data_IF_138608390071
#
_entry.id   IF_138608390071
#
_cell.length_a   1.000
_cell.length_b   1.000
_cell.length_c   1.000
_cell.angle_alpha   90.00
_cell.angle_beta   90.00
_cell.angle_gamma   90.00
#
_symmetry.space_group_name_H-M   'P 1'
#
loop_
_entity.id
_entity.type
_entity.pdbx_description
1 polymer ?
#
# COMPACT_ATOMS: atom_id res chain seq x y z
N UNK A 1 55.02 41.65 -9.99
CA UNK A 1 53.73 41.61 -9.34
C UNK A 1 52.82 40.62 -9.89
N UNK A 2 53.32 39.99 -10.46
CA UNK A 2 52.27 38.62 -11.40
C UNK A 2 52.07 37.68 -10.23
N UNK A 3 53.52 36.95 -9.47
CA UNK A 3 53.51 35.64 -8.64
C UNK A 3 52.25 35.81 -7.34
N UNK A 4 52.26 36.61 -6.80
CA UNK A 4 50.78 37.02 -5.73
C UNK A 4 49.60 37.12 -6.55
N UNK A 5 49.05 37.41 -7.97
CA UNK A 5 47.71 37.32 -8.10
C UNK A 5 47.57 35.30 -8.25
N UNK A 6 48.36 34.91 -8.90
CA UNK A 6 48.54 33.34 -9.27
C UNK A 6 48.49 32.71 -7.89
N UNK A 7 49.23 33.16 -6.90
CA UNK A 7 48.98 32.71 -5.74
C UNK A 7 47.55 32.91 -4.65
N UNK A 8 46.86 34.16 -4.73
CA UNK A 8 45.27 34.63 -4.55
C UNK A 8 44.86 33.23 -4.99
N UNK A 9 44.97 33.21 -6.08
CA UNK A 9 43.64 32.55 -7.02
C UNK A 9 43.89 30.73 -6.95
N UNK A 10 45.05 30.53 -6.49
CA UNK A 10 45.34 28.56 -6.11
C UNK A 10 44.43 28.34 -4.67
N UNK A 11 44.91 29.48 -3.95
CA UNK A 11 44.78 29.48 -2.33
C UNK A 11 43.06 29.38 -1.85
N UNK A 12 42.22 30.38 -3.07
CA UNK A 12 40.76 30.24 -3.18
C UNK A 12 40.38 29.06 -3.60
N UNK A 13 40.76 28.69 -4.96
CA UNK A 13 40.49 27.43 -4.84
C UNK A 13 40.20 26.43 -4.09
N UNK A 14 41.22 26.08 -3.04
CA UNK A 14 41.51 25.06 -2.47
C UNK A 14 40.53 25.06 -1.34
N UNK A 15 40.22 26.64 -1.03
CA UNK A 15 39.13 26.49 0.13
C UNK A 15 37.90 26.18 -0.02
N UNK A 16 37.47 26.52 -1.71
CA UNK A 16 36.01 26.53 -2.36
C UNK A 16 35.70 25.00 -2.57
N UNK A 17 36.92 24.08 -2.68
CA UNK A 17 36.98 22.51 -2.72
C UNK A 17 36.67 21.80 -1.82
N UNK A 18 37.33 22.68 -0.73
CA UNK A 18 36.92 22.00 0.72
C UNK A 18 35.60 21.99 1.38
N UNK A 19 35.29 23.45 0.68
CA UNK A 19 33.91 23.86 1.14
C UNK A 19 32.76 22.68 0.15
N UNK A 20 33.41 22.29 -1.17
CA UNK A 20 31.81 21.87 -1.46
C UNK A 20 32.11 20.16 -0.94
N UNK A 21 33.24 19.80 -1.16
CA UNK A 21 33.70 18.27 -0.40
C UNK A 21 32.42 18.10 1.05
N UNK A 22 32.56 19.28 1.92
CA UNK A 22 32.11 19.52 2.75
C UNK A 22 30.34 19.25 2.84
N UNK A 23 29.70 20.18 1.42
CA UNK A 23 28.85 19.85 0.85
C UNK A 23 28.29 18.85 0.52
N UNK A 24 29.18 17.90 -0.17
CA UNK A 24 28.90 16.55 -0.69
C UNK A 24 28.78 15.70 -0.01
N UNK A 25 29.42 16.22 1.53
CA UNK A 25 28.87 15.02 2.53
C UNK A 25 27.90 15.33 3.08
N UNK A 26 27.62 16.51 3.56
CA UNK A 26 26.45 16.31 4.29
C UNK A 26 24.86 16.13 3.55
N UNK A 27 25.29 15.94 1.98
CA UNK A 27 23.80 15.81 1.37
C UNK A 27 24.16 14.55 0.84
N UNK A 28 25.65 13.73 0.75
CA UNK A 28 25.62 11.84 0.74
C UNK A 28 25.21 11.64 1.98
N UNK A 29 25.01 12.09 3.11
CA UNK A 29 24.52 11.77 4.88
C UNK A 29 23.44 11.60 4.38
N UNK A 30 23.06 12.67 4.17
CA UNK A 30 21.30 12.97 3.78
C UNK A 30 20.34 12.29 3.11
N UNK A 31 20.96 11.75 1.78
CA UNK A 31 20.47 10.79 0.68
C UNK A 31 20.56 9.47 1.66
N UNK A 32 21.52 8.99 2.04
CA UNK A 32 21.89 7.94 2.46
C UNK A 32 20.60 7.22 3.90
N UNK A 33 20.25 8.47 4.48
CA UNK A 33 19.00 8.31 5.73
C UNK A 33 18.21 8.34 5.04
N UNK A 34 17.87 9.24 4.00
CA UNK A 34 16.20 9.04 3.37
C UNK A 34 15.99 7.56 2.73
N UNK A 35 17.23 6.94 2.13
CA UNK A 35 17.25 6.21 1.22
C UNK A 35 16.96 4.80 2.38
N UNK A 36 17.62 4.56 3.62
CA UNK A 36 17.48 3.90 4.72
C UNK A 36 16.29 3.57 4.97
N UNK A 37 15.41 5.26 5.19
CA UNK A 37 14.42 5.08 6.13
C UNK A 37 13.43 4.89 5.18
N UNK A 38 12.93 5.11 3.65
CA UNK A 38 12.50 4.28 2.77
C UNK A 38 12.33 2.99 2.64
N UNK A 39 14.16 2.24 2.55
CA UNK A 39 13.69 0.85 2.43
C UNK A 39 12.83 0.35 3.79
N UNK A 40 13.15 1.04 4.88
CA UNK A 40 12.58 0.22 6.68
C UNK A 40 11.21 0.61 5.94
N UNK A 41 10.05 1.66 5.89
CA UNK A 41 9.31 1.65 5.90
C UNK A 41 8.52 0.85 4.29
N UNK A 42 9.01 0.69 3.42
CA UNK A 42 8.71 -0.26 2.51
C UNK A 42 8.83 -1.81 3.18
N UNK A 43 9.91 -1.99 3.65
CA UNK A 43 9.73 -3.59 4.15
C UNK A 43 8.78 -3.42 5.89
N UNK A 44 8.25 -2.48 6.31
CA UNK A 44 7.38 -2.62 6.79
C UNK A 44 5.55 -2.59 6.38
N UNK A 45 6.00 -1.84 5.37
CA UNK A 45 4.61 -1.96 4.56
C UNK A 45 4.47 -3.17 4.29
N UNK A 46 5.03 -3.78 3.86
CA UNK A 46 5.49 -5.13 3.06
C UNK A 46 4.62 -6.41 3.93
N UNK A 47 5.37 -6.43 5.35
CA UNK A 47 4.67 -7.02 6.13
C UNK A 47 3.14 -6.49 6.35
N UNK A 48 2.46 -5.28 6.58
CA UNK A 48 1.07 -5.40 6.93
C UNK A 48 0.42 -5.43 5.43
N UNK A 49 1.11 -5.72 4.17
CA UNK A 49 0.57 -5.94 2.68
C UNK A 49 0.49 -7.96 3.62
N UNK A 50 1.03 -8.56 3.72
CA UNK A 50 1.35 -9.98 3.65
C UNK A 50 -0.13 -10.45 4.77
N UNK A 51 0.19 -9.41 5.68
CA UNK A 51 -0.88 -9.50 6.90
C UNK A 51 -2.23 -9.17 6.52
N UNK A 52 -2.48 -8.36 5.86
CA UNK A 52 -3.82 -7.75 5.06
C UNK A 52 -4.12 -8.81 4.13
N UNK A 53 -3.63 -9.67 2.74
CA UNK A 53 -3.93 -10.46 2.48
C UNK A 53 -4.20 -11.36 3.00
N UNK A 54 -3.03 -12.35 4.24
CA UNK A 54 -3.92 -13.74 4.79
C UNK A 54 -4.97 -13.40 5.08
N UNK A 55 -5.50 -11.89 5.62
CA UNK A 55 -6.87 -11.80 6.77
C UNK A 55 -7.88 -11.80 5.50
N UNK A 56 -7.72 -11.41 4.66
CA UNK A 56 -8.47 -10.84 3.28
C UNK A 56 -8.82 -12.36 2.86
N UNK A 57 -7.69 -13.35 2.62
CA UNK A 57 -8.01 -15.22 2.39
C UNK A 57 -8.83 -15.40 3.25
N UNK A 58 -7.95 -15.88 4.12
CA UNK A 58 -9.12 -16.42 5.15
C UNK A 58 -10.88 -15.95 5.14
N UNK A 59 -11.21 -15.04 5.35
CA UNK A 59 -12.39 -14.06 4.68
C UNK A 59 -12.93 -14.68 3.69
N UNK A 60 -12.01 -14.71 2.65
CA UNK A 60 -13.00 -15.47 1.31
C UNK A 60 -12.68 -16.81 1.69
N UNK A 61 -11.88 -17.76 2.01
CA UNK A 61 -12.36 -19.13 2.71
C UNK A 61 -13.34 -19.45 3.31
N UNK A 62 -13.28 -18.73 4.20
CA UNK A 62 -14.18 -18.79 5.39
C UNK A 62 -16.11 -19.05 4.55
N UNK A 63 -16.21 -17.55 3.74
CA UNK A 63 -17.34 -17.20 2.50
C UNK A 63 -17.51 -18.21 1.78
N UNK A 64 -16.23 -19.03 0.97
CA UNK A 64 -16.48 -19.91 0.24
C UNK A 64 -16.77 -21.43 0.87
N UNK A 65 -16.21 -21.62 2.30
CA UNK A 65 -16.92 -23.15 3.34
C UNK A 65 -18.25 -22.96 3.66
N UNK A 66 -18.62 -21.36 3.56
CA UNK A 66 -20.20 -21.70 4.16
C UNK A 66 -20.93 -21.77 3.12
N UNK A 67 -21.07 -21.54 1.70
CA UNK A 67 -21.58 -21.54 0.86
C UNK A 67 -21.29 -23.03 0.28
N UNK A 68 -19.92 -23.71 -0.07
CA UNK A 68 -19.69 -24.85 -1.08
C UNK A 68 -20.76 -26.22 -0.20
N UNK A 69 -21.03 -25.95 0.97
CA UNK A 69 -22.38 -26.43 1.61
C UNK A 69 -23.61 -26.62 1.35
N UNK A 70 -23.66 -25.50 0.72
CA UNK A 70 -25.29 -25.25 0.08
C UNK A 70 -25.48 -25.02 -0.97
N UNK A 71 -24.47 -24.13 -1.96
CA UNK A 71 -24.06 -23.84 -3.47
C UNK A 71 -22.99 -24.19 -4.17
N UNK A 72 -23.02 -25.01 -5.45
CA UNK A 72 -21.91 -25.27 -5.68
C UNK A 72 -21.61 -23.72 -7.01
N UNK A 73 -20.73 -22.94 -6.60
CA UNK A 73 -20.27 -21.51 -6.74
C UNK A 73 -19.02 -21.95 -7.79
N UNK A 74 -19.17 -22.41 -9.17
CA UNK A 74 -17.70 -22.34 -10.00
C UNK A 74 -17.28 -21.15 -10.67
N UNK A 75 -15.97 -20.70 -9.97
CA UNK A 75 -14.93 -19.54 -10.74
C UNK A 75 -15.14 -18.32 -9.30
N UNK A 76 -15.94 -18.33 -8.54
CA UNK A 76 -15.86 -17.75 -7.32
C UNK A 76 -14.72 -17.22 -7.09
N UNK A 77 -13.89 -18.30 -6.26
CA UNK A 77 -12.31 -18.15 -5.54
C UNK A 77 -11.46 -17.25 -6.56
N UNK A 78 -11.13 -17.54 -7.93
CA UNK A 78 -10.30 -17.39 -8.98
C UNK A 78 -11.00 -16.01 -8.49
N UNK A 79 -11.80 -15.68 -9.25
CA UNK A 79 -12.57 -13.78 -9.30
C UNK A 79 -11.89 -12.98 -8.19
N UNK A 80 -12.33 -13.74 -7.03
CA UNK A 80 -12.46 -12.79 -5.72
C UNK A 80 -10.34 -12.42 -5.26
N UNK A 81 -9.73 -13.66 -4.84
CA UNK A 81 -8.23 -13.29 -4.91
C UNK A 81 -7.79 -12.32 -5.87
N UNK A 82 -8.41 -12.29 -7.20
CA UNK A 82 -7.07 -11.96 -8.06
C UNK A 82 -7.59 -10.08 -8.31
N UNK A 83 -9.13 -10.11 -7.52
CA UNK A 83 -9.20 -8.19 -7.44
C UNK A 83 -8.98 -7.58 -5.71
N UNK A 84 -8.84 -8.33 -5.02
CA UNK A 84 -7.80 -8.40 -3.81
C UNK A 84 -6.40 -8.38 -3.53
N UNK A 85 -5.80 -9.17 -4.35
CA UNK A 85 -4.23 -8.90 -4.76
C UNK A 85 -4.23 -8.01 -5.93
N UNK A 86 -4.52 -7.41 -7.16
CA UNK A 86 -4.65 -6.59 -7.64
C UNK A 86 -4.59 -5.09 -7.08
N UNK A 87 -5.25 -5.20 -6.38
CA UNK A 87 -5.17 -3.79 -5.34
C UNK A 87 -4.49 -2.90 -4.34
N UNK A 88 -3.39 -4.08 -4.17
CA UNK A 88 -2.72 -4.04 -2.72
C UNK A 88 -1.05 -3.45 -3.38
N UNK A 89 -0.72 -3.31 -4.69
CA UNK A 89 1.15 -3.27 -5.12
C UNK A 89 0.98 -1.39 -4.91
N UNK A 90 0.82 -0.62 -3.99
CA UNK A 90 1.15 0.74 -4.17
C UNK A 90 2.52 0.95 -3.53
N UNK A 91 3.43 0.88 -3.92
CA UNK A 91 4.64 0.96 -3.18
C UNK A 91 5.00 2.54 -2.50
N UNK A 92 5.23 2.03 -1.46
CA UNK A 92 5.37 3.60 -0.06
C UNK A 92 6.24 4.30 -0.37
N UNK A 93 6.25 5.15 -0.99
CA UNK A 93 7.45 6.74 -0.67
C UNK A 93 7.54 7.05 -0.19
N UNK A 94 8.60 7.81 -0.26
CA UNK A 94 8.81 8.52 1.11
C UNK A 94 8.91 10.12 0.42
N UNK A 95 7.71 11.11 0.42
CA UNK A 95 8.46 12.46 -0.07
C UNK A 95 9.60 13.52 -0.47
N UNK A 96 9.73 13.31 -1.71
CA UNK A 96 11.06 13.67 -2.00
C UNK A 96 11.60 15.01 -1.15
N UNK A 97 12.73 15.02 -0.69
CA UNK A 97 13.41 16.27 -0.12
C UNK A 97 12.69 17.53 1.22
N UNK A 98 12.20 16.24 1.73
CA UNK A 98 11.23 16.65 3.23
C UNK A 98 11.64 15.93 4.24
N UNK A 99 12.34 14.96 4.41
CA UNK A 99 12.14 14.67 5.19
C UNK A 99 13.37 14.82 6.28
N UNK A 100 14.58 14.74 5.94
CA UNK A 100 15.60 15.43 6.87
C UNK A 100 16.24 16.62 5.88
N UNK A 101 15.63 17.47 7.05
CA UNK A 101 15.99 19.23 6.97
C UNK A 101 17.32 19.22 7.83
N UNK A 102 18.28 19.56 7.22
CA UNK A 102 19.40 20.07 8.09
C UNK A 102 19.82 21.29 8.33
N UNK A 103 19.27 22.47 9.28
CA UNK A 103 19.48 23.15 9.78
C UNK A 103 20.79 23.49 9.12
N UNK A 104 20.68 25.39 8.76
CA UNK A 104 22.01 25.74 7.91
C UNK A 104 22.62 25.86 9.04
N UNK A 105 24.74 25.11 8.59
CA UNK A 105 25.44 25.74 9.99
C UNK A 105 25.39 26.77 10.64
N UNK A 106 25.01 26.48 12.16
CA UNK A 106 24.79 27.19 13.26
C UNK A 106 25.60 28.65 13.11
N UNK A 107 25.20 29.83 13.41
CA UNK A 107 25.71 31.12 13.95
C UNK A 107 26.62 30.89 14.62
N UNK A 108 27.71 31.58 14.46
CA UNK A 108 29.10 31.85 14.96
C UNK A 108 28.62 32.90 15.91
N UNK A 109 29.04 32.77 17.69
CA UNK A 109 29.36 33.33 18.92
C UNK A 109 30.95 33.89 18.38
N UNK A 110 31.21 35.57 18.31
CA UNK A 110 32.72 36.23 18.49
C UNK A 110 32.60 36.52 19.29
N UNK A 111 33.80 35.34 20.53
CA UNK A 111 34.04 35.90 21.72
C UNK A 111 35.64 37.04 21.01
N UNK A 112 35.74 38.13 21.56
CA UNK A 112 36.68 39.19 21.22
C UNK A 112 37.28 39.22 22.33
N UNK A 113 38.87 39.17 22.20
CA UNK A 113 40.33 39.36 22.93
C UNK A 113 40.96 39.52 21.85
N UNK A 114 41.17 40.84 21.28
CA UNK A 114 42.42 41.91 20.94
C UNK A 114 43.48 41.62 19.98
N UNK A 115 43.53 42.70 18.89
CA UNK A 115 44.14 43.43 18.05
C UNK A 115 43.53 43.32 16.10
N UNK A 116 43.33 44.42 16.14
CA UNK A 116 42.78 44.77 14.83
C UNK A 116 42.01 43.92 14.00
N UNK A 117 41.01 43.45 14.10
CA UNK A 117 40.23 42.68 13.57
C UNK A 117 39.28 43.34 12.28
N UNK A 118 39.32 43.24 11.03
CA UNK A 118 38.75 43.52 9.59
C UNK A 118 38.11 42.15 9.59
N UNK A 119 36.78 42.03 10.31
CA UNK A 119 36.15 40.94 10.00
C UNK A 119 35.47 41.32 8.20
N UNK A 120 35.37 41.46 7.63
CA UNK A 120 34.71 41.36 5.73
C UNK A 120 34.31 39.71 6.05
N UNK A 121 33.32 39.72 5.77
CA UNK A 121 32.67 38.93 5.15
C UNK A 121 31.97 38.65 3.31
N UNK A 122 32.46 37.74 3.00
CA UNK A 122 32.36 37.92 1.75
C UNK A 122 31.10 36.62 1.32
N UNK A 123 30.80 36.67 0.11
CA UNK A 123 29.33 35.34 0.11
C UNK A 123 30.15 34.41 -0.59
N UNK A 124 30.23 33.31 -0.05
CA UNK A 124 30.50 31.84 -0.79
C UNK A 124 29.33 31.66 -1.78
N UNK A 125 29.71 30.90 -2.61
CA UNK A 125 28.50 30.05 -3.47
C UNK A 125 27.36 29.61 -2.39
N UNK A 126 27.47 29.54 -1.21
CA UNK A 126 26.26 29.72 -0.14
C UNK A 126 25.44 30.70 -0.17
N UNK A 127 24.21 30.91 -0.14
CA UNK A 127 23.96 32.45 0.21
C UNK A 127 23.61 32.25 1.50
N UNK A 128 24.56 32.30 2.59
CA UNK A 128 24.84 32.41 4.09
C UNK A 128 25.58 31.88 5.03
N UNK A 129 27.10 31.60 4.26
CA UNK A 129 28.31 31.36 5.22
C UNK A 129 29.13 32.16 5.12
N UNK A 130 29.97 33.02 6.07
CA UNK A 130 31.12 34.04 6.34
C UNK A 130 32.33 33.46 6.33
N UNK A 131 33.14 33.61 4.77
CA UNK A 131 34.77 33.47 5.60
C UNK A 131 35.35 34.16 6.57
N UNK A 132 35.39 33.93 7.70
CA UNK A 132 36.59 34.88 8.59
C UNK A 132 37.67 35.42 8.09
N UNK A 133 37.92 36.71 7.55
CA UNK A 133 39.20 37.16 6.82
C UNK A 133 39.80 37.85 8.31
N UNK A 134 41.09 37.30 8.59
CA UNK A 134 41.77 37.57 10.00
C UNK A 134 42.79 38.16 9.12
N UNK A 135 43.56 39.73 9.38
CA UNK A 135 44.22 40.18 9.23
C UNK A 135 45.34 40.40 10.31
N UNK A 136 46.47 39.52 10.49
CA UNK A 136 47.04 39.71 11.71
C UNK A 136 48.71 40.08 10.78
N UNK A 137 49.08 41.36 11.64
CA UNK A 137 50.04 42.01 11.08
C UNK A 137 49.94 42.54 9.95
N UNK A 138 51.21 42.24 8.55
CA UNK A 138 50.88 43.07 7.15
C UNK A 138 50.05 41.59 6.02
N UNK A 139 49.85 40.40 6.99
CA UNK A 139 49.50 39.03 6.53
C UNK A 139 47.56 38.86 6.55
N UNK A 140 47.10 38.09 5.38
CA UNK A 140 45.74 38.46 5.49
C UNK A 140 45.77 36.69 5.68
N UNK A 141 44.73 36.16 6.27
CA UNK A 141 44.51 34.58 6.21
C UNK A 141 42.45 34.74 6.19
N UNK A 142 42.39 33.64 5.64
CA UNK A 142 40.88 33.13 5.14
C UNK A 142 40.63 31.91 5.93
N UNK A 143 39.65 31.77 6.84
CA UNK A 143 39.25 30.65 7.25
C UNK A 143 37.91 30.26 6.90
N UNK A 144 37.97 28.91 6.48
CA UNK A 144 36.57 28.24 6.01
C UNK A 144 35.82 27.69 7.50
N UNK A 145 35.11 28.35 8.57
CA UNK A 145 34.70 27.55 9.05
C UNK A 145 33.62 26.57 8.91
N UNK A 146 34.07 25.09 8.81
CA UNK A 146 33.14 23.75 9.00
C UNK A 146 33.01 23.13 10.24
N UNK A 147 31.19 22.65 10.87
CA UNK A 147 31.45 22.62 11.83
C UNK A 147 32.17 21.35 12.80
N UNK A 148 32.25 21.56 13.85
CA UNK A 148 32.61 19.81 14.16
C UNK A 148 32.02 18.98 14.40
N UNK A 149 32.58 17.79 14.75
CA UNK A 149 31.48 16.43 14.28
C UNK A 149 30.37 16.57 15.80
N UNK A 150 30.93 17.12 16.75
CA UNK A 150 29.76 17.23 17.29
C UNK A 150 28.65 18.04 17.19
N UNK A 151 28.81 19.02 16.24
CA UNK A 151 27.85 19.96 15.49
C UNK A 151 26.95 19.53 14.58
N UNK A 152 27.81 18.43 13.60
CA UNK A 152 27.60 17.90 12.59
C UNK A 152 26.55 17.08 12.90
N UNK A 153 26.57 16.01 14.39
CA UNK A 153 25.88 15.09 14.46
C UNK A 153 24.75 15.84 15.83
N UNK A 154 24.85 16.73 16.43
CA UNK A 154 23.51 18.09 16.80
C UNK A 154 22.44 18.32 16.14
N UNK A 155 22.82 18.63 14.65
CA UNK A 155 22.23 19.13 13.64
C UNK A 155 21.72 18.46 12.96
N UNK A 156 22.42 16.78 12.57
CA UNK A 156 21.70 15.59 11.76
C UNK A 156 20.49 14.82 13.10
N UNK A 157 21.28 15.19 14.02
CA UNK A 157 19.73 14.37 15.44
C UNK A 157 18.63 15.52 15.38
N UNK A 158 18.79 17.22 15.07
CA UNK A 158 17.54 18.07 15.73
C UNK A 158 16.92 18.17 13.53
N UNK A 159 17.68 17.52 12.55
CA UNK A 159 16.79 17.47 11.26
C UNK A 159 15.88 16.03 11.18
N UNK A 160 16.31 15.24 12.15
CA UNK A 160 15.54 13.78 12.13
C UNK A 160 14.18 14.24 12.80
N UNK A 161 14.28 15.12 14.20
CA UNK A 161 12.92 14.55 14.78
C UNK A 161 12.03 15.60 13.75
N UNK A 162 11.92 16.61 12.96
CA UNK A 162 10.72 16.63 12.17
C UNK A 162 10.21 15.28 11.10
N UNK A 163 11.33 14.77 10.79
CA UNK A 163 11.67 13.62 9.54
C UNK A 163 10.63 12.60 10.62
N UNK A 164 10.66 12.21 11.93
CA UNK A 164 10.09 10.94 12.30
C UNK A 164 8.69 11.18 12.09
N UNK A 165 7.92 12.17 12.65
CA UNK A 165 6.89 12.71 12.34
C UNK A 165 5.82 12.78 11.21
N UNK A 166 6.68 13.06 9.89
CA UNK A 166 6.61 12.72 8.50
C UNK A 166 6.33 11.52 8.38
N UNK A 167 7.07 10.69 8.24
CA UNK A 167 7.54 9.31 8.30
C UNK A 167 6.32 8.57 8.60
N UNK A 168 5.82 8.45 10.25
CA UNK A 168 5.17 7.98 10.84
C UNK A 168 3.48 8.44 10.20
N UNK A 169 3.45 9.82 9.88
CA UNK A 169 2.46 10.16 8.96
C UNK A 169 1.94 9.95 7.54
N UNK A 170 3.24 9.47 7.28
CA UNK A 170 3.02 8.82 5.66
C UNK A 170 2.97 7.37 5.94
N UNK A 171 3.45 6.53 7.23
CA UNK A 171 2.90 5.25 7.02
C UNK A 171 1.71 5.11 7.29
N UNK A 172 0.71 5.57 7.76
CA UNK A 172 -0.25 6.23 9.10
C UNK A 172 -1.65 6.21 7.74
N UNK A 173 -0.94 7.16 7.04
CA UNK A 173 -1.65 7.70 5.88
C UNK A 173 -1.89 6.21 4.43
N UNK A 174 -0.81 6.01 4.15
CA UNK A 174 -0.97 4.47 3.47
C UNK A 174 -1.55 3.02 4.16
N UNK A 175 -1.58 3.05 5.58
CA UNK A 175 -1.85 1.96 5.94
C UNK A 175 -3.69 2.06 5.98
N UNK A 176 -4.04 3.34 6.56
CA UNK A 176 -5.49 3.64 6.53
C UNK A 176 -5.49 3.50 4.60
N UNK A 177 -5.43 3.70 4.11
CA UNK A 177 -5.73 3.74 2.11
C UNK A 177 -5.83 2.13 2.43
N UNK A 178 -4.94 1.77 2.11
CA UNK A 178 -4.54 0.09 2.20
C UNK A 178 -5.48 -0.73 2.59
N UNK A 179 -5.68 -0.55 3.95
CA UNK A 179 -6.80 -0.85 4.84
C UNK A 179 -8.30 -0.87 4.31
N UNK A 180 -8.61 0.71 3.78
CA UNK A 180 -9.71 0.93 3.36
C UNK A 180 -10.13 0.06 1.54
N UNK A 181 -8.94 -0.15 0.81
CA UNK A 181 -9.33 -0.99 0.08
C UNK A 181 -9.62 -1.80 -0.09
N UNK A 182 -8.98 -3.13 0.68
CA UNK A 182 -9.16 -4.07 1.09
C UNK A 182 -10.32 -4.14 1.45
N UNK A 183 -10.66 -3.31 2.40
CA UNK A 183 -12.37 -3.51 3.01
C UNK A 183 -13.22 -3.05 2.20
N UNK A 184 -13.29 -2.18 1.03
CA UNK A 184 -13.69 -2.23 -0.30
C UNK A 184 -14.33 -2.97 -1.17
N UNK A 185 -12.86 -3.93 -1.41
CA UNK A 185 -12.53 -5.06 -2.01
C UNK A 185 -13.53 -6.32 -1.57
N UNK A 186 -13.55 -6.69 -0.11
CA UNK A 186 -14.10 -7.50 0.19
C UNK A 186 -15.63 -6.96 0.66
N UNK A 187 -16.03 -6.33 0.72
CA UNK A 187 -17.37 -5.59 0.77
C UNK A 187 -17.72 -5.75 -0.57
N UNK A 188 -17.30 -5.20 -1.69
CA UNK A 188 -17.83 -5.67 -3.06
C UNK A 188 -17.94 -6.95 -3.93
N UNK A 189 -16.93 -8.44 -3.50
CA UNK A 189 -16.69 -9.37 -3.32
C UNK A 189 -18.07 -10.07 -2.28
N UNK A 190 -17.93 -9.49 -1.45
CA UNK A 190 -19.51 -10.05 -0.84
C UNK A 190 -21.35 -9.99 -1.50
N UNK A 191 -20.62 -8.34 -1.97
CA UNK A 191 -22.00 -8.19 -2.69
C UNK A 191 -22.39 -9.10 -3.88
N UNK A 192 -21.05 -9.15 -4.51
CA UNK A 192 -21.32 -10.48 -6.02
C UNK A 192 -21.53 -11.78 -5.40
N UNK A 193 -21.25 -12.17 -4.09
CA UNK A 193 -21.28 -13.71 -3.73
C UNK A 193 -23.23 -13.85 -3.21
N UNK A 194 -23.48 -12.54 -2.44
CA UNK A 194 -25.15 -12.46 -2.61
C UNK A 194 -25.74 -12.49 -3.88
N UNK A 195 -25.38 -11.79 -4.97
CA UNK A 195 -25.93 -11.77 -6.48
C UNK A 195 -26.22 -12.92 -7.25
N UNK A 196 -24.48 -13.71 -6.87
CA UNK A 196 -24.99 -15.37 -7.78
C UNK A 196 -25.61 -16.38 -6.46
N UNK A 197 -25.63 -16.36 -5.19
CA UNK A 197 -26.33 -17.29 -4.57
C UNK A 197 -28.04 -16.85 -5.03
N UNK A 198 -28.06 -15.87 -5.11
CA UNK A 198 -29.61 -15.18 -5.04
C UNK A 198 -30.27 -16.14 -6.96
N UNK A 199 -29.14 -15.78 -7.63
CA UNK A 199 -29.11 -16.42 -8.90
C UNK A 199 -29.36 -17.68 -8.80
N UNK A 200 -28.69 -18.26 -8.31
CA UNK A 200 -28.52 -20.18 -8.07
C UNK A 200 -30.07 -20.63 -7.45
N UNK A 201 -29.96 -19.47 -6.23
CA UNK A 201 -31.53 -20.45 -5.87
C UNK A 201 -32.86 -20.01 -6.35
N UNK A 202 -32.95 -18.81 -7.35
CA UNK A 202 -34.21 -18.45 -8.40
C UNK A 202 -33.84 -19.80 -9.37
N UNK A 203 -32.79 -19.88 -9.91
CA UNK A 203 -32.71 -21.52 -10.73
C UNK A 203 -33.21 -22.46 -10.37
N UNK A 204 -32.59 -23.03 -8.89
CA UNK A 204 -33.08 -24.62 -8.19
C UNK A 204 -34.31 -24.02 -7.98
N UNK A 205 -35.12 -23.07 -7.42
CA UNK A 205 -36.60 -22.81 -7.53
C UNK A 205 -37.68 -23.38 -8.80
N UNK A 206 -36.86 -22.71 -10.01
CA UNK A 206 -37.44 -23.12 -11.11
C UNK A 206 -37.34 -24.49 -11.40
N UNK A 207 -35.96 -25.26 -11.02
CA UNK A 207 -35.99 -26.33 -11.31
C UNK A 207 -36.99 -27.57 -11.05
N UNK A 208 -37.28 -26.95 -9.40
CA UNK A 208 -37.95 -27.59 -9.11
C UNK A 208 -39.23 -27.75 -9.23
N UNK A 209 -39.82 -26.31 -9.54
CA UNK A 209 -41.46 -25.98 -10.08
C UNK A 209 -41.82 -27.15 -11.24
N UNK A 210 -40.66 -27.09 -11.88
CA UNK A 210 -40.93 -27.72 -13.71
C UNK A 210 -40.89 -29.45 -13.16
N UNK A 211 -40.01 -29.92 -12.05
CA UNK A 211 -40.16 -31.20 -11.91
C UNK A 211 -41.47 -31.30 -11.15
N UNK A 212 -41.82 -30.84 -10.62
CA UNK A 212 -43.39 -31.01 -9.84
C UNK A 212 -44.34 -30.74 -11.19
N UNK A 213 -44.45 -29.50 -11.45
CA UNK A 213 -45.67 -29.86 -12.99
C UNK A 213 -45.12 -31.54 -13.94
N UNK A 214 -43.94 -32.11 -14.11
CA UNK A 214 -43.86 -33.25 -14.97
C UNK A 214 -44.70 -34.20 -13.82
N UNK A 215 -44.38 -34.53 -12.26
CA UNK A 215 -45.13 -35.14 -11.37
C UNK A 215 -46.56 -34.97 -11.51
N UNK A 216 -47.16 -34.04 -11.65
CA UNK A 216 -48.59 -33.87 -11.15
C UNK A 216 -48.98 -34.64 -12.55
N UNK A 217 -48.55 -34.04 -13.57
CA UNK A 217 -49.26 -34.66 -15.14
C UNK A 217 -48.83 -36.06 -15.32
N UNK A 218 -47.75 -36.88 -14.38
CA UNK A 218 -47.66 -38.45 -14.22
C UNK A 218 -48.60 -39.06 -13.52
N UNK A 219 -48.94 -38.09 -12.27
CA UNK A 219 -49.97 -38.74 -11.62
C UNK A 219 -51.35 -38.80 -12.46
N UNK A 220 -51.62 -37.68 -13.18
CA UNK A 220 -52.99 -37.69 -14.00
C UNK A 220 -53.39 -38.23 -14.65
N UNK A 221 -52.02 -38.70 -15.21
CA UNK A 221 -51.74 -39.96 -16.56
C UNK A 221 -52.44 -41.39 -15.62
N UNK A 222 -51.81 -41.49 -14.50
CA UNK A 222 -52.04 -42.82 -13.86
C UNK A 222 -53.20 -42.72 -13.54
N UNK A 223 -53.88 -41.90 -13.02
CA UNK A 223 -55.37 -41.31 -12.36
C UNK A 223 -56.24 -42.00 -13.68
N UNK A 224 -55.84 -41.26 -14.77
CA UNK A 224 -56.59 -41.85 -16.24
C UNK A 224 -56.84 -43.28 -15.86
N UNK A 225 -55.32 -43.54 -16.56
CA UNK A 225 -54.90 -45.49 -16.83
C UNK A 225 -55.75 -46.35 -15.58
N UNK A 226 -55.90 -45.91 -14.83
CA UNK A 226 -56.59 -46.69 -13.09
C UNK A 226 -58.15 -46.31 -13.23
N UNK A 227 -58.55 -45.32 -14.02
CA UNK A 227 -59.69 -45.36 -14.05
C UNK A 227 -60.54 -46.33 -15.58
N UNK A 228 -59.40 -46.50 -16.54
CA UNK A 228 -59.47 -47.24 -18.29
C UNK A 228 -59.36 -48.90 -17.46
N UNK A 229 -59.11 -48.63 -16.44
CA UNK A 229 -58.46 -50.52 -15.92
C UNK A 229 -59.91 -50.72 -14.85
N UNK A 230 -60.54 -49.92 -14.27
CA UNK A 230 -61.55 -50.11 -13.15
C UNK A 230 -62.88 -50.33 -14.60
N UNK A 231 -62.86 -49.68 -15.49
CA UNK A 231 -63.83 -49.61 -16.44
C UNK A 231 -63.77 -51.03 -17.10
N UNK A 232 -62.56 -51.74 -17.39
CA UNK A 232 -62.20 -52.82 -18.41
C UNK A 232 -62.56 -54.12 -17.63
N UNK A 233 -62.11 -53.73 -16.06
CA UNK A 233 -63.01 -54.96 -15.25
C UNK A 233 -64.30 -55.27 -14.88
N UNK A 234 -64.99 -54.30 -14.64
CA UNK A 234 -66.23 -53.70 -14.75
C UNK A 234 -67.10 -54.93 -16.29
N UNK A 235 -66.46 -54.64 -17.20
CA UNK A 235 -67.06 -55.39 -18.63
C UNK A 235 -67.02 -56.35 -18.74
N UNK A 236 -65.06 -56.96 -18.02
CA UNK A 236 -65.18 -58.21 -18.29
C UNK A 236 -65.98 -59.05 -16.95
N UNK A 237 -66.39 -58.58 -15.46
CA UNK A 237 -67.14 -59.13 -14.77
C UNK A 237 -69.02 -58.89 -15.64
N UNK A 238 -69.49 -58.46 -16.01
CA UNK A 238 -70.18 -58.37 -16.84
C UNK A 238 -70.65 -59.34 -18.27
N UNK A 239 -69.51 -59.63 -18.84
CA UNK A 239 -69.13 -60.63 -19.78
C UNK A 239 -69.23 -62.21 -19.20
N UNK A 240 -68.41 -62.36 -17.79
CA UNK A 240 -67.92 -63.52 -16.97
C UNK A 240 -69.40 -63.91 -16.61
N UNK A 241 -71.15 -63.07 -16.16
CA UNK A 241 -72.06 -63.35 -15.46
C UNK A 241 -73.00 -63.68 -16.64
N UNK A 242 -72.53 -62.94 -17.81
CA UNK A 242 -73.74 -63.74 -19.10
C UNK A 242 -73.24 -64.85 -19.46
N UNK A 243 -72.10 -65.43 -19.51
CA UNK A 243 -71.17 -66.74 -19.55
C UNK A 243 -72.02 -68.00 -18.66
N UNK A 244 -72.46 -67.35 -17.26
CA UNK A 244 -72.57 -68.31 -16.10
C UNK A 244 -74.17 -68.80 -16.61
N UNK A 245 -75.10 -67.47 -17.61
CA UNK A 245 -76.23 -68.11 -17.77
C UNK A 245 -76.98 -68.91 -19.22
N UNK A 246 -75.87 -69.27 -19.85
CA UNK A 246 -75.80 -70.08 -21.25
C UNK A 246 -75.34 -71.16 -20.65
N UNK A 247 -75.09 -71.82 -19.54
CA UNK A 247 -74.58 -73.34 -19.30
C UNK A 247 -75.52 -73.68 -18.22
#
# INVERSE_FOLDING_TARGET
MEIESQTKSKKNIKIENAERVSIALYQSVRNVLEHRAEFILQAKAQRFESFGNSLASQTVQNLISIYQNSLDLPGFKENILENITSNSSQNLAIPEGKVFVFLDPATTVTTSEDETKTVRIDRSCFQGTKYEQRVIGRKTYQQLRVPNFDVMAKQWIQGINPGKALLSNTLRDWLITYVTDIKDAIQKSNEKMIDLALTELDKQERMLDGQLDIMMSTIDALEQRKKSMEEAIYSLSALSQEVKYER
#
